data_IF_658560580987
#
_entry.id   IF_658560580987
#
_cell.length_a   1.000
_cell.length_b   1.000
_cell.length_c   1.000
_cell.angle_alpha   90.00
_cell.angle_beta   90.00
_cell.angle_gamma   90.00
#
_symmetry.space_group_name_H-M   'P 1'
#
loop_
_entity.id
_entity.type
_entity.pdbx_description
1 polymer ?
#
# COMPACT_ATOMS: atom_id res chain seq x y z
N UNK A 1 -0.91 -9.52 -27.83
CA UNK A 1 -0.72 -8.23 -28.68
C UNK A 1 -1.04 -7.16 -26.79
N UNK A 2 -1.70 -7.52 -25.93
CA UNK A 2 -1.84 -6.34 -24.65
C UNK A 2 -0.33 -6.22 -24.25
N UNK A 3 1.09 -7.44 -24.24
CA UNK A 3 2.32 -7.41 -23.34
C UNK A 3 2.97 -6.57 -24.29
N UNK A 4 2.44 -6.00 -25.56
CA UNK A 4 3.40 -4.94 -26.48
C UNK A 4 3.00 -3.52 -26.31
N UNK A 5 1.69 -3.30 -25.77
CA UNK A 5 1.22 -2.28 -25.39
C UNK A 5 1.21 -1.52 -24.33
N UNK A 6 1.56 -2.04 -23.24
CA UNK A 6 2.14 -1.93 -21.77
C UNK A 6 3.55 -2.07 -21.66
N UNK A 7 4.46 -1.74 -22.75
CA UNK A 7 5.85 -2.17 -22.34
C UNK A 7 5.59 -0.31 -22.74
N UNK A 8 6.82 0.08 -21.61
CA UNK A 8 8.00 -0.94 -21.12
C UNK A 8 7.75 -0.94 -20.39
N UNK A 9 6.66 -1.37 -19.29
CA UNK A 9 6.43 -1.74 -17.89
C UNK A 9 7.33 -2.91 -17.33
N UNK A 10 7.60 -2.79 -16.17
CA UNK A 10 8.61 -4.29 -15.71
C UNK A 10 7.33 -5.28 -16.05
N UNK A 11 7.67 -6.84 -15.86
CA UNK A 11 7.76 -7.52 -15.70
C UNK A 11 5.70 -7.78 -16.53
N UNK A 12 6.06 -6.72 -18.00
CA UNK A 12 4.93 -6.69 -19.03
C UNK A 12 4.64 -8.56 -19.64
N UNK A 13 5.10 -8.80 -20.09
CA UNK A 13 4.81 -10.46 -20.31
C UNK A 13 4.11 -11.25 -19.33
N UNK A 14 4.30 -11.25 -17.64
CA UNK A 14 3.39 -11.72 -17.02
C UNK A 14 2.21 -10.93 -16.53
N UNK A 15 2.37 -9.47 -16.52
CA UNK A 15 1.21 -8.67 -16.05
C UNK A 15 0.15 -8.54 -17.58
N UNK A 16 1.01 -8.90 -18.63
CA UNK A 16 -0.40 -9.19 -19.65
C UNK A 16 -1.15 -10.18 -19.62
N UNK A 17 -0.37 -11.72 -19.39
CA UNK A 17 -1.62 -13.30 -19.36
C UNK A 17 -2.14 -12.66 -17.85
N UNK A 18 -1.94 -12.07 -16.66
CA UNK A 18 -2.79 -12.09 -15.74
C UNK A 18 -3.94 -10.75 -15.97
N UNK A 19 -3.65 -9.79 -16.99
CA UNK A 19 -4.64 -9.02 -17.11
C UNK A 19 -6.03 -9.60 -17.72
N UNK A 20 -5.29 -10.36 -18.73
CA UNK A 20 -6.35 -11.00 -19.56
C UNK A 20 -6.90 -12.31 -18.90
N UNK A 21 -6.81 -12.97 -17.95
CA UNK A 21 -6.78 -13.94 -17.03
C UNK A 21 -7.77 -13.38 -16.49
N UNK A 22 -7.84 -12.13 -15.47
CA UNK A 22 -8.24 -11.21 -14.38
C UNK A 22 -9.89 -10.71 -15.27
N UNK A 23 -9.93 -10.13 -16.96
CA UNK A 23 -10.70 -10.14 -17.58
C UNK A 23 -11.83 -10.64 -17.65
N UNK A 24 -11.11 -11.90 -17.89
CA UNK A 24 -12.32 -13.51 -18.06
C UNK A 24 -12.86 -14.04 -17.17
N UNK A 25 -11.73 -13.57 -15.80
CA UNK A 25 -13.28 -14.10 -14.70
C UNK A 25 -14.06 -12.94 -14.50
N UNK A 26 -13.38 -11.65 -14.32
CA UNK A 26 -14.57 -10.71 -14.31
C UNK A 26 -15.97 -11.00 -15.17
N UNK A 27 -15.77 -11.20 -16.48
CA UNK A 27 -16.93 -11.48 -17.33
C UNK A 27 -17.83 -13.04 -17.05
N UNK A 28 -17.22 -13.81 -16.64
CA UNK A 28 -17.41 -15.17 -16.54
C UNK A 28 -18.22 -15.20 -15.28
N UNK A 29 -17.49 -14.66 -14.22
CA UNK A 29 -18.25 -14.84 -12.35
C UNK A 29 -18.89 -13.60 -11.97
N UNK A 30 -18.33 -12.28 -12.39
CA UNK A 30 -18.39 -11.02 -11.73
C UNK A 30 -19.30 -10.05 -12.23
N UNK A 31 -20.03 -10.66 -13.49
CA UNK A 31 -20.82 -9.79 -14.46
C UNK A 31 -20.01 -8.62 -15.59
N UNK A 32 -18.99 -8.43 -15.40
CA UNK A 32 -18.49 -7.57 -15.91
C UNK A 32 -17.90 -6.29 -15.00
N UNK A 33 -18.02 -6.82 -13.65
CA UNK A 33 -18.11 -5.95 -12.99
C UNK A 33 -16.22 -6.15 -12.38
N UNK A 34 -16.02 -5.16 -10.89
CA UNK A 34 -14.80 -5.51 -10.49
C UNK A 34 -15.35 -5.63 -8.98
N UNK A 35 -15.04 -6.86 -8.26
CA UNK A 35 -15.55 -6.80 -7.07
C UNK A 35 -15.40 -6.04 -5.99
N UNK A 36 -16.03 -5.60 -5.17
CA UNK A 36 -16.00 -4.71 -4.03
C UNK A 36 -15.58 -5.21 -2.49
N UNK A 37 -14.91 -6.52 -2.51
CA UNK A 37 -14.93 -7.26 -1.53
C UNK A 37 -13.22 -7.48 -1.38
N UNK A 38 -12.61 -7.45 -0.32
CA UNK A 38 -11.21 -8.00 -0.24
C UNK A 38 -11.22 -9.28 -0.76
N UNK A 39 -11.96 -10.27 -0.33
CA UNK A 39 -12.29 -11.83 -0.40
C UNK A 39 -12.10 -12.00 -2.01
N UNK A 40 -12.82 -11.70 -2.65
CA UNK A 40 -13.04 -11.65 -3.80
C UNK A 40 -11.71 -11.06 -4.71
N UNK A 41 -11.32 -10.25 -4.15
CA UNK A 41 -10.35 -9.31 -4.97
C UNK A 41 -8.76 -10.24 -4.80
N UNK A 42 -8.79 -10.71 -3.76
CA UNK A 42 -7.23 -12.02 -3.38
C UNK A 42 -7.71 -13.11 -4.19
N UNK A 43 -8.89 -13.61 -4.67
CA UNK A 43 -9.05 -14.90 -5.38
C UNK A 43 -8.42 -14.10 -6.93
N UNK A 44 -8.36 -13.42 -6.94
CA UNK A 44 -7.65 -12.68 -8.46
C UNK A 44 -6.35 -12.97 -9.04
N UNK A 45 -6.10 -13.31 -9.86
CA UNK A 45 -4.76 -14.06 -9.91
C UNK A 45 -3.65 -13.37 -9.96
N UNK A 46 -2.47 -13.13 -8.95
CA UNK A 46 -1.70 -12.00 -8.54
C UNK A 46 -2.29 -10.78 -8.14
N UNK A 47 -3.26 -10.81 -7.57
CA UNK A 47 -3.74 -9.63 -6.57
C UNK A 47 -3.50 -9.83 -5.64
N UNK A 48 -2.77 -9.42 -4.69
CA UNK A 48 -2.27 -9.52 -3.20
C UNK A 48 -2.56 -8.28 -2.60
N UNK A 49 -3.04 -8.46 -0.90
CA UNK A 49 -3.63 -8.04 -0.13
C UNK A 49 -3.31 -6.38 -0.24
N UNK A 50 -2.23 -5.72 -0.35
CA UNK A 50 -2.21 -4.56 -0.99
C UNK A 50 -2.57 -3.94 -2.42
N UNK A 51 -2.44 -4.72 -3.37
CA UNK A 51 -3.19 -4.36 -4.36
C UNK A 51 -5.13 -4.18 -4.15
N UNK A 52 -5.24 -4.89 -3.56
CA UNK A 52 -7.01 -5.32 -3.05
C UNK A 52 -6.89 -4.06 -2.30
N UNK A 53 -6.31 -4.00 -1.15
CA UNK A 53 -6.97 -2.85 -0.58
C UNK A 53 -6.89 -1.10 -1.39
N UNK A 54 -5.64 -1.25 -2.15
CA UNK A 54 -5.73 -0.24 -2.98
C UNK A 54 -7.40 -0.17 -4.09
N UNK A 55 -8.00 -1.09 -4.47
CA UNK A 55 -8.71 -1.65 -5.11
C UNK A 55 -10.09 -0.66 -4.59
N UNK A 56 -10.21 -1.06 -3.17
CA UNK A 56 -11.61 -1.06 -2.28
C UNK A 56 -11.06 0.58 -1.98
N UNK A 57 -9.94 1.36 -1.65
CA UNK A 57 -9.68 2.40 -1.36
C UNK A 57 -10.16 3.19 -2.01
N UNK A 58 -8.93 3.42 -3.27
CA UNK A 58 -9.36 4.18 -4.51
C UNK A 58 -10.07 4.40 -5.57
N UNK A 59 -10.77 3.00 -5.69
CA UNK A 59 -11.82 2.45 -6.70
C UNK A 59 -12.93 2.18 -6.38
N UNK A 60 -13.20 2.19 -5.10
CA UNK A 60 -14.69 1.78 -4.00
C UNK A 60 -15.06 3.07 -3.15
N UNK A 61 -13.67 4.10 -3.06
CA UNK A 61 -13.63 4.65 -2.05
C UNK A 61 -14.46 4.06 -0.48
N UNK A 62 -14.20 2.73 -0.25
CA UNK A 62 -14.11 1.79 0.54
C UNK A 62 -13.11 1.87 1.99
N UNK A 63 -12.66 2.40 3.06
CA UNK A 63 -12.16 2.79 3.58
C UNK A 63 -11.35 1.15 3.95
N UNK A 64 -9.67 1.76 3.27
CA UNK A 64 -8.89 0.31 3.51
C UNK A 64 -7.64 0.85 3.75
N UNK A 65 -7.05 -0.02 4.45
CA UNK A 65 -5.02 0.74 4.68
C UNK A 65 -4.12 -0.17 4.18
N UNK A 66 -4.02 0.97 2.82
CA UNK A 66 -3.03 0.09 1.96
C UNK A 66 -1.31 0.63 2.56
N UNK A 67 -0.86 -0.58 3.11
CA UNK A 67 0.30 -0.69 3.69
C UNK A 67 1.57 -0.69 2.68
N UNK A 68 2.15 -0.33 2.31
CA UNK A 68 3.41 -0.35 1.49
C UNK A 68 4.80 0.05 2.43
N UNK A 69 5.94 0.17 1.68
CA UNK A 69 7.22 0.30 2.40
C UNK A 69 7.02 1.28 3.04
N UNK A 70 6.94 2.50 2.95
CA UNK A 70 6.66 3.67 3.20
C UNK A 70 5.66 3.99 4.40
N UNK A 71 4.57 3.42 4.50
CA UNK A 71 3.78 3.11 5.37
C UNK A 71 4.00 2.08 6.64
N UNK A 72 4.86 1.08 6.50
CA UNK A 72 5.13 0.14 6.86
C UNK A 72 6.61 0.86 8.26
N UNK A 73 7.45 1.33 7.28
CA UNK A 73 8.62 1.81 7.67
C UNK A 73 8.50 3.02 8.64
N UNK A 74 7.49 4.19 8.55
CA UNK A 74 7.32 4.89 9.05
C UNK A 74 6.33 4.84 10.44
N UNK A 75 5.45 4.15 10.29
CA UNK A 75 4.47 3.65 11.45
C UNK A 75 5.36 2.89 12.77
N UNK A 76 6.20 2.52 12.20
CA UNK A 76 6.99 1.30 13.27
C UNK A 76 8.02 2.49 13.99
N UNK A 77 8.52 3.63 13.19
CA UNK A 77 9.52 4.75 13.24
C UNK A 77 8.67 5.48 14.72
N UNK A 78 7.62 5.85 14.12
CA UNK A 78 6.98 6.98 14.65
C UNK A 78 6.24 6.32 16.15
N UNK A 79 6.41 5.10 16.25
CA UNK A 79 5.90 4.08 17.52
C UNK A 79 4.65 3.45 17.80
N UNK A 80 3.85 4.16 16.09
CA UNK A 80 2.54 4.23 15.89
C UNK A 80 2.02 2.62 16.31
N UNK A 81 3.20 1.68 15.54
CA UNK A 81 2.72 0.32 16.09
C UNK A 81 4.29 -0.42 15.99
N UNK A 82 3.83 -1.42 16.52
CA UNK A 82 5.43 -2.43 16.61
C UNK A 82 5.30 -3.70 15.50
N UNK A 83 5.18 -3.88 14.41
CA UNK A 83 5.20 -4.35 13.76
C UNK A 83 6.37 -5.06 13.06
N UNK A 84 6.40 -6.75 12.30
CA UNK A 84 7.34 -7.37 11.59
C UNK A 84 6.99 -6.74 9.95
N UNK A 85 6.05 -6.97 9.70
CA UNK A 85 5.73 -7.08 8.72
C UNK A 85 4.28 -6.42 7.95
N UNK A 86 4.14 -5.91 6.50
CA UNK A 86 2.67 -5.07 6.23
C UNK A 86 1.70 -5.46 6.79
N UNK A 87 1.59 -6.73 6.75
CA UNK A 87 0.16 -7.16 6.81
C UNK A 87 -0.22 -7.19 8.25
N UNK A 88 0.78 -6.90 9.22
CA UNK A 88 0.74 -6.96 10.49
C UNK A 88 0.64 -5.35 11.38
N UNK A 89 1.34 -4.65 10.38
CA UNK A 89 1.06 -3.17 10.15
C UNK A 89 -0.16 -2.51 9.72
N UNK A 90 -1.02 -3.40 9.04
CA UNK A 90 -2.04 -3.15 8.35
C UNK A 90 -3.24 -3.43 9.41
N UNK A 91 -3.23 -4.60 10.25
CA UNK A 91 -4.33 -4.92 11.41
C UNK A 91 -4.07 -4.08 12.34
N UNK A 92 -2.63 -3.70 13.02
CA UNK A 92 -2.45 -2.62 14.23
C UNK A 92 -2.88 -1.01 13.60
N UNK A 93 -3.01 -0.86 12.48
CA UNK A 93 -3.37 0.40 12.09
C UNK A 93 -4.65 0.23 12.14
N UNK A 94 -5.28 -0.44 11.25
CA UNK A 94 -6.69 -0.57 11.73
C UNK A 94 -7.80 -0.54 13.03
N UNK A 95 -6.88 -0.94 14.52
CA UNK A 95 -6.67 -0.39 15.62
C UNK A 95 -6.96 0.82 16.07
N UNK A 96 -5.67 1.71 15.85
CA UNK A 96 -5.29 2.74 16.20
C UNK A 96 -5.44 3.87 15.41
N UNK A 97 -6.00 3.76 13.98
CA UNK A 97 -6.08 4.90 12.95
C UNK A 97 -7.67 4.74 13.11
N UNK A 98 -8.02 6.50 12.88
CA UNK A 98 -9.14 6.54 12.72
C UNK A 98 -9.73 6.41 11.50
N UNK A 99 -10.98 5.61 11.23
CA UNK A 99 -11.46 4.95 9.72
C UNK A 99 -11.29 6.43 8.84
N UNK A 100 -11.59 7.76 9.24
CA UNK A 100 -11.67 8.57 8.34
C UNK A 100 -10.52 8.84 7.71
N UNK A 101 -8.90 8.24 8.31
CA UNK A 101 -7.96 8.83 7.85
C UNK A 101 -7.34 7.51 6.87
N UNK A 102 -7.91 6.15 6.73
CA UNK A 102 -7.52 5.18 6.19
C UNK A 102 -7.31 5.24 4.35
N UNK A 103 -8.02 6.04 3.60
CA UNK A 103 -7.34 6.13 2.14
C UNK A 103 -6.61 7.40 2.53
N UNK A 104 -6.36 8.30 2.91
CA UNK A 104 -5.03 9.33 3.01
C UNK A 104 -3.98 9.12 3.52
N UNK A 105 -4.04 8.17 4.55
CA UNK A 105 -3.05 7.81 5.45
C UNK A 105 -1.86 7.15 4.19
N UNK A 106 -1.89 6.43 3.58
CA UNK A 106 -0.79 6.09 2.55
C UNK A 106 -0.27 7.66 1.51
N UNK A 107 -1.49 8.50 0.76
CA UNK A 107 -1.09 9.59 0.07
C UNK A 107 -0.32 10.21 0.91
N UNK A 108 -0.27 10.56 2.38
CA UNK A 108 0.25 11.37 2.98
C UNK A 108 1.69 10.90 3.49
N UNK A 109 2.11 9.30 3.84
CA UNK A 109 3.17 8.92 4.09
C UNK A 109 4.22 8.30 2.96
N UNK A 110 3.47 7.82 1.67
CA UNK A 110 4.61 7.74 0.70
C UNK A 110 5.74 9.30 0.09
N UNK A 111 4.73 10.84 -0.14
CA UNK A 111 6.03 11.74 -0.32
C UNK A 111 6.74 12.39 1.07
N UNK A 112 6.39 11.75 2.11
CA UNK A 112 7.28 11.89 3.53
C UNK A 112 8.28 11.68 3.36
N UNK A 113 7.75 9.78 3.57
CA UNK A 113 9.00 8.60 3.15
C UNK A 113 9.87 8.76 1.94
N UNK A 114 9.51 9.13 0.82
CA UNK A 114 10.35 9.36 -0.39
C UNK A 114 11.48 11.34 0.00
N UNK A 115 10.98 11.98 0.99
CA UNK A 115 11.53 13.47 0.50
C UNK A 115 12.30 13.76 2.65
N UNK A 116 12.03 12.73 3.31
CA UNK A 116 12.01 13.14 4.65
C UNK A 116 12.54 12.06 5.48
N UNK A 117 11.49 10.98 5.60
CA UNK A 117 11.71 9.98 6.28
C UNK A 117 12.35 8.69 5.59
N UNK A 118 13.48 9.13 4.72
CA UNK A 118 13.94 7.99 3.97
C UNK A 118 14.51 6.88 4.29
N UNK A 119 14.75 5.71 3.90
CA UNK A 119 15.12 4.07 4.31
C UNK A 119 16.64 4.24 4.97
N UNK A 120 17.30 5.19 4.64
CA UNK A 120 18.82 5.37 5.08
C UNK A 120 18.93 6.74 5.16
N UNK A 121 19.26 7.10 6.52
CA UNK A 121 19.83 8.47 7.29
C UNK A 121 18.81 9.38 7.11
N UNK A 122 17.51 9.41 7.42
CA UNK A 122 16.44 10.11 7.39
C UNK A 122 16.50 11.30 7.78
N UNK A 123 16.16 12.38 7.06
CA UNK A 123 16.17 14.00 7.52
C UNK A 123 15.78 14.41 8.78
N UNK A 124 15.97 14.29 9.93
CA UNK A 124 15.67 14.36 11.20
C UNK A 124 15.39 15.94 11.69
N UNK A 125 16.50 16.24 10.81
CA UNK A 125 16.93 17.79 11.62
C UNK A 125 15.89 18.44 10.75
N UNK A 126 15.18 18.33 9.66
CA UNK A 126 13.96 19.15 8.48
C UNK A 126 12.54 18.54 8.92
N UNK A 127 12.52 17.45 9.49
CA UNK A 127 11.33 16.64 9.61
C UNK A 127 10.15 17.20 10.77
N UNK A 128 9.73 17.62 10.74
CA UNK A 128 8.43 18.73 11.52
C UNK A 128 7.97 17.78 13.17
N UNK A 129 8.10 16.04 12.86
CA UNK A 129 7.56 15.48 13.79
C UNK A 129 8.83 15.18 14.76
N UNK A 130 9.83 15.71 14.50
CA UNK A 130 11.13 14.75 14.94
C UNK A 130 11.18 15.04 16.77
N UNK A 131 10.41 16.23 16.90
CA UNK A 131 9.88 16.53 18.46
C UNK A 131 9.57 15.69 19.41
N UNK A 132 8.42 14.85 18.49
CA UNK A 132 7.65 13.94 18.89
C UNK A 132 7.77 12.31 18.46
N UNK A 133 8.86 11.86 17.79
CA UNK A 133 9.74 10.98 16.78
C UNK A 133 10.38 10.22 17.70
N UNK A 134 10.01 8.83 18.58
CA UNK A 134 11.01 8.38 18.75
C UNK A 134 11.79 7.29 17.91
N UNK A 135 11.79 7.42 16.94
CA UNK A 135 12.86 7.40 16.07
C UNK A 135 13.37 5.78 15.99
N UNK A 136 12.33 5.02 16.45
CA UNK A 136 12.85 3.75 16.17
C UNK A 136 13.31 3.00 15.49
N UNK A 137 14.67 1.95 15.52
CA UNK A 137 15.38 1.64 14.40
C UNK A 137 15.88 2.86 13.54
N UNK A 138 15.87 3.55 14.25
CA UNK A 138 16.90 4.59 13.24
C UNK A 138 18.56 4.70 13.71
N UNK A 139 19.44 4.23 13.03
CA UNK A 139 20.75 4.33 13.41
C UNK A 139 21.48 5.37 13.34
N UNK A 140 21.39 6.22 12.28
CA UNK A 140 21.77 7.62 11.96
C UNK A 140 20.63 8.26 11.11
N UNK A 141 21.03 9.93 11.75
CA UNK A 141 20.06 10.81 10.76
C UNK A 141 20.67 12.25 10.05
N UNK A 142 20.08 12.28 9.17
CA UNK A 142 20.73 14.19 9.26
C UNK A 142 19.77 15.07 9.83
#
# INVERSE_FOLDING_TARGET
QIAKLIYPVGFYNVKAKNILEICKILVEKYDSKVPDSIEDLLSLPNVGRKTANLVLSKGFNIPAICVDIHVHRISNRLGIVKTKTPVQTEFELMKVLPKKYWIEYNDLLVPFGQNICTPISPFCSKCKLSFICPKIGVKSSR
#
